data_IF_321575864425
#
_entry.id   IF_321575864425
#
_cell.length_a   1.000
_cell.length_b   1.000
_cell.length_c   1.000
_cell.angle_alpha   90.00
_cell.angle_beta   90.00
_cell.angle_gamma   90.00
#
_symmetry.space_group_name_H-M   'P 1'
#
loop_
_entity.id
_entity.type
_entity.pdbx_description
1 polymer ?
#
# COMPACT_ATOMS: atom_id res chain seq x y z
N UNK A 1 56.07 8.95 30.08
CA UNK A 1 54.92 9.37 30.12
C UNK A 1 53.79 8.68 30.14
N UNK A 2 52.63 9.14 31.30
CA UNK A 2 51.62 8.08 31.57
C UNK A 2 50.62 8.32 30.56
N UNK A 3 49.84 7.68 29.95
CA UNK A 3 48.55 8.01 29.16
C UNK A 3 47.76 8.46 30.13
N UNK A 4 47.07 9.11 30.09
CA UNK A 4 45.97 10.26 30.80
C UNK A 4 44.97 9.32 30.51
N UNK A 5 44.01 8.84 31.64
CA UNK A 5 43.04 7.84 31.40
C UNK A 5 41.82 8.38 30.69
N UNK A 6 41.21 7.95 29.58
CA UNK A 6 40.07 8.45 28.50
C UNK A 6 38.94 8.42 29.93
N UNK A 7 38.36 9.29 29.77
CA UNK A 7 36.90 9.40 30.15
C UNK A 7 35.94 8.87 29.62
N UNK A 8 35.17 7.88 29.72
CA UNK A 8 34.00 7.21 28.62
C UNK A 8 33.00 8.24 29.53
N UNK A 9 32.54 9.35 28.76
CA UNK A 9 31.56 9.39 29.44
C UNK A 9 30.22 8.86 28.83
N UNK A 10 29.56 8.42 30.00
CA UNK A 10 28.46 7.57 30.04
C UNK A 10 27.58 9.03 29.43
N UNK A 11 26.81 8.72 27.77
CA UNK A 11 25.76 9.48 27.41
C UNK A 11 25.03 9.02 28.05
N UNK A 12 24.36 9.98 28.89
CA UNK A 12 22.82 9.96 29.65
C UNK A 12 21.89 10.23 28.64
N UNK A 13 21.50 8.96 27.85
CA UNK A 13 19.71 9.15 27.40
C UNK A 13 19.19 9.68 28.25
N UNK A 14 18.91 10.95 27.53
CA UNK A 14 17.59 11.50 28.04
C UNK A 14 16.46 10.99 27.42
N UNK A 15 15.91 10.11 28.19
CA UNK A 15 14.38 9.77 27.74
C UNK A 15 13.78 11.52 27.85
N UNK A 16 13.13 11.48 26.02
CA UNK A 16 11.64 12.67 26.11
C UNK A 16 10.73 12.11 26.56
N UNK A 17 10.27 11.85 27.77
CA UNK A 17 9.20 11.74 28.24
C UNK A 17 7.87 12.46 28.19
N UNK A 18 6.67 12.23 27.22
CA UNK A 18 5.57 13.44 27.09
C UNK A 18 4.79 12.92 28.15
N UNK A 19 4.40 13.24 29.24
CA UNK A 19 3.26 13.28 29.92
C UNK A 19 2.12 13.82 29.22
N UNK A 20 0.76 13.44 28.35
CA UNK A 20 0.03 13.94 27.84
C UNK A 20 -1.68 13.19 28.48
N UNK A 21 -2.89 13.61 28.57
CA UNK A 21 -4.11 12.72 29.33
C UNK A 21 -4.20 12.12 27.99
N UNK A 22 -4.27 10.76 28.26
CA UNK A 22 -5.10 9.50 27.71
C UNK A 22 -6.00 10.25 26.90
N UNK A 23 -7.16 10.77 26.83
CA UNK A 23 -8.16 11.29 26.13
C UNK A 23 -7.87 11.83 25.25
N UNK A 24 -7.57 12.45 25.14
CA UNK A 24 -6.43 13.79 24.29
C UNK A 24 -5.55 13.19 23.06
N UNK A 25 -4.87 12.27 23.55
CA UNK A 25 -3.87 10.89 22.99
C UNK A 25 -4.41 10.31 21.99
N UNK A 26 -6.04 9.70 22.69
CA UNK A 26 -6.54 8.47 21.87
C UNK A 26 -7.63 9.39 20.94
N UNK A 27 -8.29 10.43 21.12
CA UNK A 27 -8.69 11.19 20.18
C UNK A 27 -8.29 12.01 19.57
N UNK A 28 -7.00 12.55 19.02
CA UNK A 28 -6.49 12.74 18.15
C UNK A 28 -5.71 11.85 17.64
N UNK A 29 -4.75 10.71 18.00
CA UNK A 29 -4.97 9.75 17.12
C UNK A 29 -5.50 8.58 16.21
N UNK A 30 -6.78 8.48 17.11
CA UNK A 30 -7.64 8.14 16.71
C UNK A 30 -8.70 8.93 14.83
N UNK A 31 -8.80 10.21 15.23
CA UNK A 31 -9.38 11.10 14.76
C UNK A 31 -8.20 10.91 13.20
N UNK A 32 -6.97 11.39 13.33
CA UNK A 32 -5.94 11.19 12.39
C UNK A 32 -5.70 9.81 11.14
N UNK A 33 -5.77 8.83 12.27
CA UNK A 33 -6.10 7.54 11.52
C UNK A 33 -7.53 7.30 11.34
N UNK A 34 -8.83 7.66 11.29
CA UNK A 34 -9.49 7.51 10.88
C UNK A 34 -9.99 8.48 9.56
N UNK A 35 -9.45 9.71 9.98
CA UNK A 35 -9.04 10.68 8.35
C UNK A 35 -8.58 9.78 7.48
N UNK A 36 -7.42 9.23 7.31
CA UNK A 36 -6.36 8.93 6.28
C UNK A 36 -7.15 7.35 6.05
N UNK A 37 -8.10 6.95 7.23
CA UNK A 37 -8.72 5.67 6.12
C UNK A 37 -9.42 6.04 5.18
N UNK A 38 -10.95 7.29 5.82
CA UNK A 38 -11.95 7.46 5.11
C UNK A 38 -11.51 8.30 3.73
N UNK A 39 -10.45 9.07 3.54
CA UNK A 39 -9.74 9.75 2.29
C UNK A 39 -8.67 8.54 1.78
N UNK A 40 -8.42 8.32 1.98
CA UNK A 40 -6.95 8.00 1.26
C UNK A 40 -6.68 6.03 0.96
N UNK A 41 -7.76 5.18 1.51
CA UNK A 41 -7.93 4.01 1.78
C UNK A 41 -9.34 4.02 1.40
N UNK A 42 -10.50 3.78 2.01
CA UNK A 42 -11.47 3.12 1.67
C UNK A 42 -12.42 3.63 0.61
N UNK A 43 -13.05 5.32 0.64
CA UNK A 43 -13.59 5.50 -0.33
C UNK A 43 -12.98 6.31 -1.52
N UNK A 44 -13.37 5.83 -2.93
CA UNK A 44 -12.89 6.07 -4.07
C UNK A 44 -12.93 7.49 -4.54
N UNK A 45 -12.38 8.18 -4.64
CA UNK A 45 -12.56 9.49 -5.59
C UNK A 45 -13.53 9.71 -6.51
N UNK A 46 -14.27 10.24 -6.67
CA UNK A 46 -15.37 11.11 -7.44
C UNK A 46 -15.41 11.16 -8.84
N UNK A 47 -14.06 11.80 -9.15
CA UNK A 47 -13.68 12.19 -10.85
C UNK A 47 -13.64 11.12 -11.42
N UNK A 48 -13.12 9.43 -10.47
CA UNK A 48 -12.32 8.67 -11.26
C UNK A 48 -12.87 7.47 -10.65
N UNK A 49 -13.98 7.53 -10.22
CA UNK A 49 -14.10 6.17 -9.49
C UNK A 49 -13.28 5.11 -8.39
N UNK A 50 -11.86 5.58 -8.18
CA UNK A 50 -10.88 4.65 -8.20
C UNK A 50 -10.54 4.62 -6.47
N UNK A 51 -10.15 3.42 -5.45
CA UNK A 51 -9.48 3.97 -4.64
C UNK A 51 -8.16 4.01 -5.01
N UNK A 52 -7.36 4.71 -3.87
CA UNK A 52 -5.36 5.08 -4.07
C UNK A 52 -4.82 3.46 -4.70
N UNK A 53 -5.22 2.46 -3.94
CA UNK A 53 -4.47 1.16 -4.51
C UNK A 53 -5.04 0.97 -6.10
N UNK A 54 -5.90 1.13 -6.54
CA UNK A 54 -6.10 0.74 -8.18
C UNK A 54 -5.61 1.60 -8.61
N UNK A 55 -6.14 2.91 -8.29
CA UNK A 55 -5.34 4.11 -9.29
C UNK A 55 -3.90 4.21 -9.62
N UNK A 56 -2.91 3.55 -8.17
CA UNK A 56 -1.74 3.03 -8.15
C UNK A 56 -1.06 1.94 -9.18
N UNK A 57 -1.97 1.23 -9.28
CA UNK A 57 -1.65 -0.05 -10.14
C UNK A 57 -1.70 0.03 -11.54
N UNK A 58 -2.55 1.10 -11.75
CA UNK A 58 -3.20 1.23 -13.26
C UNK A 58 -1.97 2.21 -13.72
N UNK A 59 -1.20 3.21 -12.77
CA UNK A 59 -1.10 4.38 -13.00
C UNK A 59 0.92 3.58 -13.52
N UNK A 60 0.99 2.80 -12.69
CA UNK A 60 2.14 1.82 -12.66
C UNK A 60 2.42 1.19 -14.05
N UNK A 61 1.13 0.37 -14.15
CA UNK A 61 1.23 -0.38 -15.57
C UNK A 61 1.46 0.57 -16.74
N UNK A 62 0.89 1.71 -16.83
CA UNK A 62 1.17 3.04 -18.02
C UNK A 62 2.72 3.29 -18.01
N UNK A 63 2.93 3.42 -16.97
CA UNK A 63 4.46 3.77 -16.56
C UNK A 63 5.80 2.78 -17.29
N UNK A 64 5.06 1.49 -17.09
CA UNK A 64 6.26 0.46 -16.96
C UNK A 64 5.69 0.26 -18.58
N UNK A 65 5.20 0.32 -19.37
CA UNK A 65 4.40 0.65 -20.73
C UNK A 65 3.57 -1.11 -20.93
N UNK A 66 3.41 -1.11 -19.94
CA UNK A 66 2.10 -2.82 -19.78
C UNK A 66 1.20 -2.21 -20.60
N UNK A 67 0.98 -2.08 -21.75
CA UNK A 67 -0.30 -1.58 -22.35
C UNK A 67 -1.25 -2.75 -23.28
N UNK A 68 -2.55 -2.68 -23.32
CA UNK A 68 -3.01 -3.44 -23.97
C UNK A 68 -2.79 -4.42 -25.16
N UNK A 69 -1.60 -3.89 -26.05
CA UNK A 69 -1.61 -4.43 -27.38
C UNK A 69 -0.14 -4.64 -27.04
N UNK A 70 0.67 -5.17 -25.88
CA UNK A 70 2.19 -5.89 -25.50
C UNK A 70 1.67 -7.31 -25.03
N UNK A 71 2.95 -7.62 -24.70
CA UNK A 71 2.36 -9.40 -24.25
C UNK A 71 2.09 -9.16 -22.26
N UNK A 72 1.72 -9.62 -21.70
CA UNK A 72 1.43 -9.55 -20.49
C UNK A 72 3.22 -9.99 -19.79
N UNK A 73 2.69 -9.16 -18.74
CA UNK A 73 3.92 -9.10 -17.82
C UNK A 73 3.48 -9.92 -16.27
N UNK A 74 4.74 -10.33 -15.62
CA UNK A 74 4.43 -11.07 -14.55
C UNK A 74 3.34 -10.24 -13.44
N UNK A 75 2.35 -10.79 -12.59
CA UNK A 75 2.07 -9.95 -11.72
C UNK A 75 3.04 -9.21 -10.59
N UNK A 76 3.58 -10.30 -10.18
CA UNK A 76 4.86 -9.65 -9.18
C UNK A 76 6.18 -8.71 -9.32
N UNK A 77 5.89 -8.38 -10.68
CA UNK A 77 6.56 -7.64 -11.21
C UNK A 77 6.23 -6.32 -11.24
N UNK A 78 4.61 -6.34 -11.43
CA UNK A 78 3.73 -5.04 -11.29
C UNK A 78 3.91 -4.49 -9.59
N UNK A 79 3.25 -5.45 -8.95
CA UNK A 79 2.87 -5.56 -7.69
C UNK A 79 4.05 -5.30 -6.76
N UNK A 80 5.52 -5.62 -7.01
CA UNK A 80 6.97 -4.95 -6.46
C UNK A 80 7.11 -3.57 -7.19
N UNK A 81 6.93 -3.19 -7.94
CA UNK A 81 7.21 -1.86 -8.60
C UNK A 81 5.99 -0.89 -7.70
N UNK A 82 5.30 -1.15 -7.72
CA UNK A 82 3.63 -0.57 -6.42
C UNK A 82 4.07 -0.25 -5.59
N UNK A 83 4.31 -1.58 -5.19
CA UNK A 83 4.89 -1.03 -3.49
C UNK A 83 5.81 -0.51 -3.14
N UNK A 84 7.31 -0.76 -4.62
CA UNK A 84 8.41 -0.13 -3.82
C UNK A 84 8.54 1.42 -4.39
N UNK A 85 7.38 1.65 -5.48
CA UNK A 85 7.30 3.44 -5.80
C UNK A 85 6.35 4.45 -5.25
N UNK A 86 4.74 3.85 -5.13
CA UNK A 86 3.85 4.22 -4.96
C UNK A 86 2.95 3.89 -3.79
N UNK A 87 2.98 2.75 -3.13
CA UNK A 87 2.06 2.17 -2.37
C UNK A 87 2.38 1.52 -0.92
N UNK A 88 2.96 2.33 0.06
CA UNK A 88 4.28 1.64 0.73
C UNK A 88 3.41 0.71 1.90
N UNK A 89 2.56 -0.22 0.91
CA UNK A 89 1.61 -1.40 2.22
C UNK A 89 2.14 -2.62 1.29
N UNK A 90 1.44 -3.53 2.21
CA UNK A 90 1.36 -5.36 1.87
C UNK A 90 1.46 -5.51 0.50
N UNK A 91 2.19 -6.48 -0.21
CA UNK A 91 2.02 -6.92 -1.57
C UNK A 91 0.39 -7.45 -1.51
N UNK A 92 0.28 -8.33 -0.53
CA UNK A 92 -0.90 -8.94 -0.80
C UNK A 92 -2.32 -7.92 -1.19
N UNK A 93 -2.17 -6.84 -0.56
CA UNK A 93 -3.15 -5.71 -0.58
C UNK A 93 -2.98 -5.25 -2.17
N UNK A 94 -2.20 -5.37 -3.08
CA UNK A 94 -2.20 -4.93 -3.69
C UNK A 94 -2.18 -6.07 -5.03
N UNK A 95 -1.66 -7.37 -4.87
CA UNK A 95 -2.05 -8.22 -5.41
C UNK A 95 -3.96 -8.66 -5.72
N UNK A 96 -4.21 -8.40 -4.66
CA UNK A 96 -5.28 -9.18 -4.37
C UNK A 96 -6.44 -7.50 -4.66
N UNK A 97 -6.14 -6.12 -5.55
CA UNK A 97 -6.77 -5.04 -5.81
C UNK A 97 -6.47 -5.41 -6.92
N UNK A 98 -5.40 -5.95 -7.71
CA UNK A 98 -5.34 -5.89 -8.95
C UNK A 98 -6.02 -7.47 -9.94
N UNK A 99 -6.01 -8.18 -9.21
CA UNK A 99 -6.79 -9.35 -9.76
C UNK A 99 -8.66 -9.26 -9.57
N UNK A 100 -9.07 -8.09 -8.30
CA UNK A 100 -10.22 -7.92 -8.35
C UNK A 100 -10.85 -6.79 -9.81
N UNK A 101 -9.67 -6.43 -10.22
CA UNK A 101 -9.66 -5.36 -11.20
C UNK A 101 -9.95 -5.95 -12.60
N UNK A 102 -9.51 -7.28 -12.51
CA UNK A 102 -9.59 -8.44 -14.31
C UNK A 102 -10.91 -9.42 -13.91
N UNK A 103 -11.20 -9.50 -12.53
CA UNK A 103 -12.65 -10.37 -12.27
C UNK A 103 -13.64 -10.23 -13.02
N UNK A 104 -14.32 -9.98 -14.04
CA UNK A 104 -15.87 -9.66 -14.40
C UNK A 104 -16.87 -10.34 -14.15
N UNK A 105 -16.81 -11.17 -13.19
CA UNK A 105 -17.61 -11.08 -11.89
C UNK A 105 -17.80 -10.52 -11.34
N UNK A 106 -17.15 -9.97 -10.82
CA UNK A 106 -16.83 -8.48 -9.63
C UNK A 106 -17.18 -7.25 -9.94
N UNK A 107 -16.75 -7.04 -11.04
CA UNK A 107 -16.63 -5.33 -11.92
C UNK A 107 -17.57 -5.47 -13.37
N UNK A 108 -17.90 -4.58 -13.16
CA UNK A 108 -18.89 -4.86 -14.63
C UNK A 108 -18.31 -4.61 -15.89
N UNK A 109 -16.77 -3.77 -16.04
CA UNK A 109 -15.89 -3.45 -16.45
C UNK A 109 -14.38 -3.61 -16.04
N UNK A 110 -13.97 -4.86 -16.40
CA UNK A 110 -12.68 -5.47 -16.38
C UNK A 110 -11.68 -4.03 -16.21
N UNK A 111 -10.59 -3.59 -15.29
CA UNK A 111 -9.97 -2.70 -16.17
C UNK A 111 -8.58 -3.36 -16.48
N UNK A 112 -8.21 -4.59 -15.95
CA UNK A 112 -6.74 -5.32 -16.24
C UNK A 112 -7.15 -6.23 -16.94
N UNK A 113 -6.52 -6.93 -17.99
CA UNK A 113 -6.30 -8.09 -18.15
C UNK A 113 -5.60 -9.43 -17.86
N UNK A 114 -6.08 -10.46 -17.84
CA UNK A 114 -5.22 -11.44 -16.61
C UNK A 114 -5.28 -12.57 -17.21
N UNK A 115 -3.95 -13.08 -17.33
CA UNK A 115 -3.65 -14.02 -17.94
C UNK A 115 -3.23 -15.25 -16.71
N UNK A 116 -3.70 -16.50 -16.27
CA UNK A 116 -3.35 -17.48 -15.26
C UNK A 116 -4.83 -18.04 -14.94
N UNK A 117 -4.73 -18.50 -13.48
CA UNK A 117 -5.43 -18.74 -12.60
C UNK A 117 -6.28 -17.17 -12.09
N UNK A 118 -7.20 -16.66 -12.32
CA UNK A 118 -7.98 -15.18 -11.85
C UNK A 118 -9.27 -15.73 -10.87
N UNK A 119 -9.03 -16.62 -10.20
CA UNK A 119 -9.83 -17.17 -9.03
C UNK A 119 -11.43 -17.65 -9.85
N UNK A 120 -12.43 -17.92 -8.86
CA UNK A 120 -13.76 -18.19 -9.87
C UNK A 120 -14.70 -17.49 -9.17
N UNK A 121 -16.03 -17.38 -9.43
CA UNK A 121 -17.54 -17.13 -8.64
C UNK A 121 -17.74 -17.84 -7.16
N UNK A 122 -16.80 -19.43 -6.89
CA UNK A 122 -17.27 -19.81 -6.46
C UNK A 122 -16.37 -19.82 -4.96
N UNK A 123 -15.48 -18.64 -5.16
CA UNK A 123 -14.73 -18.20 -3.89
C UNK A 123 -13.19 -18.81 -4.04
N UNK A 124 -12.49 -19.32 -4.87
CA UNK A 124 -11.69 -19.93 -5.01
C UNK A 124 -10.43 -19.15 -5.35
N UNK A 125 -9.31 -18.74 -4.84
CA UNK A 125 -8.55 -17.07 -4.51
C UNK A 125 -7.40 -17.34 -6.04
N UNK A 126 -7.26 -16.06 -6.40
CA UNK A 126 -6.53 -16.16 -7.80
C UNK A 126 -4.92 -16.49 -7.04
N UNK A 127 -4.59 -17.23 -8.49
CA UNK A 127 -3.20 -18.34 -8.20
C UNK A 127 -1.75 -17.09 -8.16
#
# INVERSE_FOLDING_TARGET
>A
MAKKPEVIVEETFKEKISIEPLENVMGDRYATYAKYVIQDRAIPDVRDGLKPVQRRIIFSMYKSNNLFNKPTKKCAHTVGTVMGTYHPHGDSSIYEALARMSQDWKVRYPLIDFQGNNGSIDGDAPA
#
